data_IF_161100181417
#
_entry.id   IF_161100181417
#
_cell.length_a   1.000
_cell.length_b   1.000
_cell.length_c   1.000
_cell.angle_alpha   90.00
_cell.angle_beta   90.00
_cell.angle_gamma   90.00
#
_symmetry.space_group_name_H-M   'P 1'
#
loop_
_entity.id
_entity.type
_entity.pdbx_description
1 polymer ?
#
# COMPACT_ATOMS: atom_id res chain seq x y z
N UNK A 1 -12.28 -2.52 -3.59
CA UNK A 1 -11.19 -2.49 -2.33
C UNK A 1 -9.74 -3.13 -2.51
N UNK A 2 -9.03 -2.78 -1.87
CA UNK A 2 -7.55 -2.81 -1.96
C UNK A 2 -6.92 -3.36 -3.20
N UNK A 3 -7.01 -4.81 -2.60
CA UNK A 3 -6.92 -5.59 -3.60
C UNK A 3 -7.23 -5.62 -5.28
N UNK A 4 -7.99 -4.91 -5.55
CA UNK A 4 -8.36 -4.49 -6.73
C UNK A 4 -7.11 -3.47 -7.19
N UNK A 5 -7.17 -2.29 -5.96
CA UNK A 5 -5.98 -1.34 -6.47
C UNK A 5 -4.75 -1.69 -6.44
N UNK A 6 -4.10 -3.27 -5.62
CA UNK A 6 -2.98 -3.89 -6.02
C UNK A 6 -2.77 -4.19 -7.63
N UNK A 7 -4.07 -4.86 -8.00
CA UNK A 7 -4.52 -5.72 -9.36
C UNK A 7 -4.24 -4.37 -10.26
N UNK A 8 -4.99 -3.00 -10.44
CA UNK A 8 -4.82 -2.13 -11.46
C UNK A 8 -3.44 -1.87 -11.56
N UNK A 9 -2.64 -1.43 -10.09
CA UNK A 9 -1.25 -0.95 -10.07
C UNK A 9 -0.86 -1.79 -10.90
N UNK A 10 -0.22 -3.46 -10.34
CA UNK A 10 0.35 -4.21 -11.52
C UNK A 10 0.14 -4.26 -12.78
N UNK A 11 -1.20 -4.35 -13.14
CA UNK A 11 -1.59 -3.98 -14.58
C UNK A 11 -1.16 -2.83 -14.90
N UNK A 12 -0.67 -1.75 -14.71
CA UNK A 12 -0.22 -0.78 -15.45
C UNK A 12 1.64 -0.91 -15.20
N UNK A 13 2.18 -1.57 -14.60
CA UNK A 13 3.43 -1.90 -14.55
C UNK A 13 4.07 -0.72 -13.62
N UNK A 14 3.52 -0.94 -12.50
CA UNK A 14 3.46 -0.30 -11.08
C UNK A 14 4.58 -1.24 -10.09
N UNK A 15 5.46 -0.92 -9.19
CA UNK A 15 6.56 -1.57 -8.68
C UNK A 15 6.11 -2.07 -7.19
N UNK A 16 5.15 -0.57 -6.69
CA UNK A 16 4.99 0.28 -5.27
C UNK A 16 3.43 0.41 -5.19
N UNK A 17 2.82 0.38 -4.15
CA UNK A 17 1.62 0.99 -3.97
C UNK A 17 2.32 1.95 -2.51
N UNK A 18 2.16 3.37 -2.66
CA UNK A 18 1.89 4.19 -1.60
C UNK A 18 0.62 5.11 -1.29
N UNK A 19 0.14 4.86 0.72
CA UNK A 19 -0.90 4.59 0.99
C UNK A 19 -0.74 6.11 1.54
N UNK A 20 -1.59 7.22 1.46
CA UNK A 20 -1.24 8.09 2.69
C UNK A 20 -2.57 8.09 3.70
N UNK A 21 -2.27 7.55 4.89
CA UNK A 21 -2.30 6.61 6.21
C UNK A 21 -2.35 7.93 7.59
N UNK A 22 -3.82 8.06 7.67
CA UNK A 22 -3.68 8.14 8.98
C UNK A 22 -3.48 7.38 10.39
N UNK A 23 -2.77 8.45 11.08
CA UNK A 23 -2.12 7.57 12.50
C UNK A 23 -2.43 5.98 13.06
N UNK A 24 -3.97 6.38 12.86
CA UNK A 24 -4.71 5.38 13.09
C UNK A 24 -4.80 4.40 12.55
N UNK A 25 -4.96 4.06 11.26
CA UNK A 25 -5.19 3.03 10.42
C UNK A 25 -3.95 2.61 10.09
N UNK A 26 -2.44 2.82 9.98
CA UNK A 26 -1.40 2.35 9.94
C UNK A 26 -1.48 1.14 9.80
N UNK A 27 -2.23 0.64 11.13
CA UNK A 27 -2.08 -1.15 11.87
C UNK A 27 -2.80 -2.28 10.82
N UNK A 28 -3.73 -1.44 10.35
CA UNK A 28 -4.70 -1.93 9.21
C UNK A 28 -3.48 -2.20 7.61
N UNK A 29 -3.09 -1.55 7.71
CA UNK A 29 -2.27 -1.80 6.58
C UNK A 29 -0.81 -2.37 6.57
N UNK A 30 -0.49 -2.51 7.98
CA UNK A 30 0.88 -2.84 8.45
C UNK A 30 0.67 -4.60 8.26
N UNK A 31 -0.42 -4.96 8.94
CA UNK A 31 -1.33 -6.82 8.73
C UNK A 31 -1.52 -7.03 7.46
N UNK A 32 -1.02 -6.31 6.22
CA UNK A 32 -1.54 -6.64 5.21
C UNK A 32 0.15 -6.49 4.46
N UNK A 33 1.67 -6.20 4.98
CA UNK A 33 2.42 -6.04 4.51
C UNK A 33 2.90 -4.76 3.79
N UNK A 34 2.46 -3.67 4.40
CA UNK A 34 2.66 -2.12 4.30
C UNK A 34 3.74 -1.74 5.09
N UNK A 35 4.68 -1.17 4.51
CA UNK A 35 5.24 -0.72 6.02
C UNK A 35 5.43 0.83 5.57
N UNK A 36 6.05 1.97 6.49
CA UNK A 36 5.77 3.34 6.98
C UNK A 36 7.00 4.06 6.16
N UNK A 37 6.85 4.74 5.08
CA UNK A 37 7.84 4.94 4.63
C UNK A 37 7.28 6.52 4.49
N UNK A 38 8.02 7.92 5.32
CA UNK A 38 7.04 9.07 5.39
C UNK A 38 6.14 8.98 6.06
N UNK A 39 4.83 9.74 5.40
CA UNK A 39 3.38 9.97 5.67
C UNK A 39 2.91 8.66 5.10
N UNK A 40 3.50 8.04 4.36
CA UNK A 40 2.65 6.53 3.65
C UNK A 40 3.02 5.89 4.05
N UNK A 41 1.90 4.54 4.28
CA UNK A 41 2.39 2.97 4.24
C UNK A 41 2.80 2.56 2.88
N UNK A 42 3.78 1.87 2.55
CA UNK A 42 4.30 1.12 1.52
C UNK A 42 4.19 -0.13 1.20
N UNK A 43 3.99 -0.32 0.15
CA UNK A 43 3.71 -2.19 -0.37
C UNK A 43 4.35 -2.25 -1.94
N UNK A 44 5.68 -2.80 -2.09
CA UNK A 44 5.99 -3.45 -3.26
C UNK A 44 4.97 -4.82 -3.60
N UNK A 45 4.95 -4.68 -4.92
CA UNK A 45 3.92 -5.32 -5.75
C UNK A 45 4.33 -6.30 -6.77
N UNK A 46 5.78 -6.93 -6.44
CA UNK A 46 6.45 -7.77 -7.40
C UNK A 46 6.03 -9.26 -6.44
#
# INVERSE_FOLDING_TARGET
MLGEVEEVAVSWGMDRLAIMAGMGTRAYFRSRGYTLDGPYMVRSLG
#
